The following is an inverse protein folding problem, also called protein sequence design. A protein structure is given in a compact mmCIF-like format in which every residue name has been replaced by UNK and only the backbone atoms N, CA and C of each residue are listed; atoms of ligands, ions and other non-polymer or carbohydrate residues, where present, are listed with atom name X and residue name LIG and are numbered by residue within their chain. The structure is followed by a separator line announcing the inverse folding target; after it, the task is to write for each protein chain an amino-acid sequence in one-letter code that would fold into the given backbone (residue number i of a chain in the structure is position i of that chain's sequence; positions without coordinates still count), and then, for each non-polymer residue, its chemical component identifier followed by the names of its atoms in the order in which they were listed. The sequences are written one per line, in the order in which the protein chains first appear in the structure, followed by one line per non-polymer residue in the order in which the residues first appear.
data_IF_226519003077
#
_entry.id   IF_226519003077
#
_cell.length_a   1.000
_cell.length_b   1.000
_cell.length_c   1.000
_cell.angle_alpha   90.00
_cell.angle_beta   90.00
_cell.angle_gamma   90.00
#
_symmetry.space_group_name_H-M   'P 1'
#
loop_
_entity.id
_entity.type
_entity.pdbx_description
1 polymer ?
#
# COMPACT_ATOMS: atom_id res chain seq x y z
N UNK A 1 -0.87 2.15 16.70
CA UNK A 1 -0.08 3.10 17.20
C UNK A 1 -0.27 3.75 18.66
N UNK A 2 0.57 3.72 19.37
CA UNK A 2 0.20 4.64 20.30
C UNK A 2 1.53 5.63 20.31
N UNK A 3 1.90 6.69 20.78
CA UNK A 3 2.43 8.03 20.72
C UNK A 3 2.45 8.56 21.83
N UNK A 4 3.65 8.34 23.01
CA UNK A 4 3.82 8.84 24.13
C UNK A 4 4.26 10.55 24.03
N UNK A 5 4.09 11.53 24.41
CA UNK A 5 4.74 12.57 24.71
C UNK A 5 4.70 13.46 25.51
N UNK A 6 5.11 14.45 25.73
CA UNK A 6 5.18 15.85 26.83
C UNK A 6 3.66 16.29 27.10
N UNK A 7 2.72 16.47 27.82
CA UNK A 7 1.67 17.39 27.69
C UNK A 7 2.33 18.73 26.42
N UNK A 8 2.74 19.19 27.17
CA UNK A 8 3.17 20.83 26.30
C UNK A 8 3.07 20.39 25.13
N UNK A 9 3.68 19.10 24.29
CA UNK A 9 3.85 19.22 22.97
C UNK A 9 2.60 18.24 22.02
N UNK A 10 1.61 18.18 22.98
CA UNK A 10 0.47 17.11 22.51
C UNK A 10 -0.19 17.70 21.45
N UNK A 11 -0.83 18.50 20.88
CA UNK A 11 -1.08 19.36 19.61
C UNK A 11 -0.02 19.22 18.50
N UNK A 12 1.11 19.60 18.67
CA UNK A 12 2.28 19.23 17.74
C UNK A 12 2.44 17.91 17.09
N UNK A 13 2.44 16.82 18.52
CA UNK A 13 2.66 15.35 17.65
C UNK A 13 1.02 14.84 17.27
N UNK A 14 -0.10 15.40 17.69
CA UNK A 14 -1.53 15.16 17.58
C UNK A 14 -1.47 15.85 15.72
N UNK A 15 -0.93 16.99 15.15
CA UNK A 15 -1.57 17.18 14.31
C UNK A 15 -0.10 16.62 12.80
N UNK A 16 0.63 15.96 13.89
CA UNK A 16 2.07 15.56 13.07
C UNK A 16 1.68 13.79 12.80
N UNK A 17 1.00 13.17 13.65
CA UNK A 17 0.53 12.01 13.64
C UNK A 17 -1.06 11.95 12.62
N UNK A 18 -1.78 12.69 12.53
CA UNK A 18 -2.84 12.82 11.81
C UNK A 18 -2.27 13.36 9.83
N UNK A 19 -1.75 14.52 10.00
CA UNK A 19 -0.67 14.68 9.10
C UNK A 19 0.12 13.02 7.83
N UNK A 20 0.35 12.35 8.93
CA UNK A 20 1.89 11.10 8.38
C UNK A 20 0.62 10.27 8.35
N UNK A 21 -0.04 9.79 8.75
CA UNK A 21 -0.93 8.61 8.49
C UNK A 21 -2.11 8.66 7.34
N UNK A 22 -2.35 9.96 6.90
CA UNK A 22 -3.19 10.80 5.80
C UNK A 22 -2.43 10.58 4.51
N UNK A 23 -1.01 11.12 4.58
CA UNK A 23 0.22 10.98 3.75
C UNK A 23 0.46 9.37 3.06
N UNK A 24 0.36 8.50 4.45
CA UNK A 24 0.43 7.11 3.90
C UNK A 24 -0.30 6.50 3.33
N UNK A 25 -1.79 6.90 3.72
CA UNK A 25 -3.12 6.01 3.06
C UNK A 25 -3.25 6.71 1.55
N UNK A 26 -2.59 7.94 1.27
CA UNK A 26 -2.47 8.79 -0.07
C UNK A 26 -1.18 8.12 -0.96
N UNK A 27 -0.48 7.55 -0.76
CA UNK A 27 0.99 6.86 -0.64
C UNK A 27 0.49 5.48 -1.49
N UNK A 28 -0.31 4.68 -0.99
CA UNK A 28 -1.46 3.80 -1.20
C UNK A 28 -2.28 3.21 -2.50
N UNK A 29 -3.38 4.23 -2.15
CA UNK A 29 -4.57 4.70 -2.53
C UNK A 29 -4.49 4.65 -4.27
N UNK A 30 -4.85 4.43 -4.98
CA UNK A 30 -5.14 4.83 -6.63
C UNK A 30 -5.75 5.99 -6.63
N UNK A 31 -6.55 6.80 -5.87
CA UNK A 31 -7.52 7.46 -6.20
C UNK A 31 -7.93 8.47 -4.54
N UNK A 32 -6.52 8.89 -4.27
CA UNK A 32 -5.94 9.80 -3.11
C UNK A 32 -7.27 10.87 -2.50
N UNK A 33 -7.97 11.15 -3.70
CA UNK A 33 -9.14 12.12 -3.94
C UNK A 33 -10.28 11.68 -3.16
N UNK A 34 -10.53 10.33 -3.27
CA UNK A 34 -11.50 9.49 -1.99
C UNK A 34 -11.35 9.52 -0.59
N UNK A 35 -10.09 10.04 -0.29
CA UNK A 35 -9.98 10.07 1.17
C UNK A 35 -10.16 11.27 1.75
N UNK A 36 -10.81 11.65 2.78
CA UNK A 36 -10.90 12.61 3.50
C UNK A 36 -11.02 12.35 5.21
N UNK A 37 -10.97 13.38 5.69
CA UNK A 37 -11.30 13.33 7.30
C UNK A 37 -12.67 14.00 7.86
N UNK A 38 -12.68 13.44 8.63
CA UNK A 38 -14.24 13.41 9.77
C UNK A 38 -13.73 13.68 10.94
N UNK A 39 -14.17 14.98 11.06
CA UNK A 39 -14.25 15.31 12.81
C UNK A 39 -15.11 14.83 13.63
N UNK A 40 -15.16 14.33 14.44
CA UNK A 40 -15.87 13.80 15.83
C UNK A 40 -16.10 14.91 16.33
N UNK A 41 -17.63 15.39 16.40
CA UNK A 41 -18.44 16.58 17.27
C UNK A 41 -18.92 15.92 18.65
N UNK A 42 -19.42 14.26 19.08
CA UNK A 42 -19.20 13.79 20.14
C UNK A 42 -18.05 13.27 20.46
N UNK A 43 -17.31 13.27 21.36
CA UNK A 43 -16.15 12.72 21.90
C UNK A 43 -15.96 11.37 22.66
N UNK A 44 -15.65 10.50 22.80
CA UNK A 44 -15.19 9.38 23.55
C UNK A 44 -14.54 10.10 24.85
N UNK A 45 -15.27 9.82 26.29
CA UNK A 45 -14.99 9.72 27.60
C UNK A 45 -13.12 10.40 27.85
N UNK A 46 -12.38 9.42 26.90
CA UNK A 46 -11.21 9.57 26.90
C UNK A 46 -10.63 10.53 25.98
N UNK A 47 -11.12 10.87 25.23
CA UNK A 47 -10.56 12.09 24.07
C UNK A 47 -10.77 13.58 23.80
N UNK A 48 -9.78 14.35 23.99
CA UNK A 48 -10.09 16.02 23.94
C UNK A 48 -9.97 16.19 22.28
N UNK A 49 -9.45 15.63 21.04
CA UNK A 49 -9.75 15.51 19.81
C UNK A 49 -10.01 14.04 19.61
N UNK A 50 -10.89 13.81 18.32
CA UNK A 50 -11.14 12.91 17.36
C UNK A 50 -11.09 13.15 15.81
N UNK A 51 -10.20 12.49 15.18
CA UNK A 51 -10.68 12.38 13.82
C UNK A 51 -10.57 11.29 13.14
N UNK A 52 -11.66 10.88 11.96
CA UNK A 52 -11.08 9.60 11.66
C UNK A 52 -10.98 9.84 10.03
N UNK A 53 -10.20 8.96 9.67
CA UNK A 53 -9.66 8.98 7.93
C UNK A 53 -10.87 7.99 7.31
N UNK A 54 -11.37 8.41 6.61
CA UNK A 54 -12.59 7.81 5.55
C UNK A 54 -12.21 7.68 4.43
N UNK A 55 -12.79 6.72 3.60
CA UNK A 55 -13.30 6.33 2.38
C UNK A 55 -14.67 6.94 1.92
N UNK A 56 -14.06 8.19 0.74
CA UNK A 56 -15.63 9.32 0.90
C UNK A 56 -16.27 8.65 -0.02
N UNK A 57 -15.93 7.56 -0.95
CA UNK A 57 -16.64 7.19 -2.43
C UNK A 57 -16.70 6.19 -2.33
N UNK A 58 -17.15 5.63 -1.06
CA UNK A 58 -17.59 3.87 -0.75
C UNK A 58 -19.16 3.97 -1.37
N UNK A 59 -19.00 2.62 -2.11
CA UNK A 59 -20.27 2.26 -2.72
C UNK A 59 -21.21 1.54 -1.70
N UNK A 60 -20.66 1.15 -0.62
CA UNK A 60 -21.63 0.65 0.69
C UNK A 60 -21.99 1.92 1.68
N UNK A 61 -22.11 2.73 1.30
CA UNK A 61 -22.74 4.17 2.03
C UNK A 61 -21.10 5.32 2.41
N UNK A 62 -21.54 6.78 2.43
CA UNK A 62 -20.09 7.93 2.17
C UNK A 62 -20.04 7.74 3.86
N UNK A 63 -18.69 8.27 3.49
CA UNK A 63 -17.75 8.69 4.67
C UNK A 63 -17.48 7.48 5.44
N UNK A 64 -16.91 6.11 5.44
CA UNK A 64 -16.32 5.20 6.03
C UNK A 64 -15.16 5.06 6.61
N UNK A 65 -14.91 5.43 7.95
CA UNK A 65 -13.99 5.00 8.76
C UNK A 65 -12.95 3.71 8.30
N UNK A 66 -11.70 4.22 8.35
CA UNK A 66 -10.57 3.40 7.63
C UNK A 66 -9.93 3.62 8.83
N UNK A 67 -9.21 4.40 9.54
CA UNK A 67 -8.22 4.39 10.84
C UNK A 67 -8.65 5.69 11.78
N UNK A 68 -9.24 5.73 12.86
CA UNK A 68 -9.51 6.49 14.13
C UNK A 68 -7.78 7.10 14.56
N UNK A 69 -8.20 8.69 14.51
CA UNK A 69 -7.39 9.15 15.21
C UNK A 69 -7.60 10.18 16.53
N UNK A 70 -6.92 9.68 17.86
CA UNK A 70 -7.42 10.14 18.85
C UNK A 70 -5.93 10.92 19.71
N UNK A 71 -6.39 12.47 20.16
CA UNK A 71 -5.62 13.03 21.16
C UNK A 71 -6.76 12.36 22.69
N UNK A 72 -6.00 11.00 23.06
CA UNK A 72 -6.58 10.69 24.21
C UNK A 72 -5.80 11.32 25.56
N UNK A 73 -4.89 11.89 25.80
CA UNK A 73 -4.16 13.04 26.71
C UNK A 73 -3.24 11.72 27.78
N UNK A 74 -3.60 12.00 29.20
CA UNK A 74 -3.02 11.62 29.92
C UNK A 74 -4.35 10.46 30.72
N UNK A 75 -5.37 10.05 30.10
CA UNK A 75 -7.00 9.62 30.65
C UNK A 75 -6.74 8.05 31.36
N UNK A 76 -6.02 7.37 30.60
CA UNK A 76 -5.44 5.82 30.56
C UNK A 76 -4.30 5.82 31.72
N UNK A 77 -3.52 6.40 31.32
CA UNK A 77 -1.86 6.80 32.80
C UNK A 77 -2.73 7.32 33.90
N UNK A 78 -3.07 8.09 34.00
CA UNK A 78 -3.65 8.38 34.97
C UNK A 78 -4.82 7.49 35.68
N UNK A 79 -5.73 7.02 35.12
CA UNK A 79 -6.82 5.23 35.52
C UNK A 79 -6.03 4.66 36.13
N UNK A 80 -4.91 4.31 34.81
CA UNK A 80 -3.93 2.98 35.72
C UNK A 80 -3.14 3.40 36.79
N UNK A 81 -2.56 4.36 37.02
CA UNK A 81 -1.81 4.60 38.02
C UNK A 81 -2.75 4.48 39.41
N UNK A 82 -4.25 5.19 39.31
CA UNK A 82 -5.05 5.56 40.33
C UNK A 82 -4.82 4.41 40.87
N UNK A 83 -5.92 3.11 39.84
CA UNK A 83 -7.03 2.33 39.74
C UNK A 83 -5.61 0.85 40.58
N UNK A 84 -4.37 0.75 40.03
CA UNK A 84 -3.18 0.00 40.33
C UNK A 84 -2.33 0.33 41.94
N UNK A 85 -2.69 1.63 41.97
CA UNK A 85 -1.24 2.33 43.15
C UNK A 85 0.24 2.23 42.62
N UNK A 86 0.22 2.02 41.30
CA UNK A 86 1.75 1.91 40.58
C UNK A 86 1.52 3.57 39.99
N UNK A 87 3.04 4.01 40.37
CA UNK A 87 3.43 5.42 39.56
C UNK A 87 3.79 5.18 38.14
N UNK A 88 3.28 5.59 37.33
CA UNK A 88 3.03 5.53 35.47
C UNK A 88 3.77 6.93 34.97
N UNK A 89 4.16 7.57 36.01
CA UNK A 89 5.17 8.93 35.26
C UNK A 89 6.13 8.65 34.68
N UNK A 90 6.57 9.65 33.50
CA UNK A 90 7.78 9.27 32.87
C UNK A 90 8.66 10.18 33.42
N UNK A 91 9.83 9.86 33.76
CA UNK A 91 11.11 10.96 33.90
C UNK A 91 11.61 11.14 32.99
N UNK A 92 11.85 12.44 32.63
CA UNK A 92 12.71 12.71 31.52
C UNK A 92 14.61 12.76 31.98
N UNK A 93 15.44 11.66 31.42
CA UNK A 93 16.39 11.70 31.89
C UNK A 93 17.21 13.05 31.68
N UNK A 94 17.20 13.90 31.01
CA UNK A 94 18.11 14.84 30.89
C UNK A 94 17.49 16.33 32.00
N UNK A 95 16.40 16.39 31.73
CA UNK A 95 15.79 17.77 32.25
C UNK A 95 15.75 17.07 34.01
N UNK A 96 15.33 15.76 34.81
CA UNK A 96 15.11 15.40 35.89
C UNK A 96 13.12 15.81 35.44
N UNK A 97 12.60 16.42 34.63
CA UNK A 97 11.18 16.64 34.77
C UNK A 97 10.47 15.22 34.95
N UNK A 98 9.43 15.49 35.95
CA UNK A 98 8.48 13.91 36.10
C UNK A 98 7.07 14.81 35.88
N UNK A 99 6.37 13.74 34.93
CA UNK A 99 5.21 14.20 34.17
C UNK A 99 4.40 12.88 33.59
N UNK A 100 2.74 13.01 33.83
CA UNK A 100 2.36 11.87 33.06
C UNK A 100 2.15 11.98 31.30
N UNK A 101 2.83 11.14 30.95
CA UNK A 101 2.64 11.01 29.20
C UNK A 101 1.34 11.53 28.76
N UNK A 102 1.19 12.31 27.84
CA UNK A 102 -0.13 11.83 27.01
C UNK A 102 0.33 11.48 25.61
N UNK A 103 -0.96 11.03 25.19
CA UNK A 103 -1.11 9.87 24.17
C UNK A 103 -2.40 10.04 23.06
N UNK A 104 -1.14 10.33 21.81
CA UNK A 104 -1.57 9.99 20.81
C UNK A 104 -1.95 8.44 20.00
N UNK A 105 -3.29 8.16 19.72
CA UNK A 105 -3.65 6.85 19.05
C UNK A 105 -3.75 7.48 17.47
N UNK A 106 -3.69 5.93 16.82
CA UNK A 106 -3.79 5.96 15.39
C UNK A 106 -4.60 4.23 15.39
N UNK A 107 -5.70 4.34 15.08
CA UNK A 107 -6.28 3.02 15.07
C UNK A 107 -7.36 2.44 13.90
N UNK A 108 -5.78 1.81 12.95
CA UNK A 108 -6.82 1.08 11.86
C UNK A 108 -7.49 -0.19 11.57
N UNK A 109 -7.81 -0.81 11.11
CA UNK A 109 -8.27 -2.15 10.58
C UNK A 109 -7.57 -2.32 9.63
N UNK A 110 -7.08 -3.20 9.64
CA UNK A 110 -6.56 -3.72 8.57
C UNK A 110 -7.36 -4.59 7.23
N UNK A 111 -8.69 -5.32 7.46
CA UNK A 111 -9.36 -5.55 6.73
C UNK A 111 -10.01 -4.94 5.92
N UNK A 112 -10.33 -3.61 6.55
CA UNK A 112 -11.26 -2.51 6.67
C UNK A 112 -10.42 -1.61 5.12
N UNK A 113 -9.21 -1.49 5.70
CA UNK A 113 -8.62 -0.44 4.65
C UNK A 113 -7.93 -1.65 3.38
N UNK A 114 -7.70 -3.19 3.78
CA UNK A 114 -7.72 -3.89 2.22
C UNK A 114 -9.22 -4.14 1.79
N UNK A 115 -10.70 -3.76 2.20
CA UNK A 115 -11.50 -4.23 1.44
C UNK A 115 -11.73 -2.63 0.54
N UNK A 116 -11.13 -1.32 0.99
CA UNK A 116 -11.34 0.09 0.44
C UNK A 116 -10.35 0.56 -0.67
N UNK A 117 -9.01 -0.34 -0.31
CA UNK A 117 -7.95 -0.65 -1.59
C UNK A 117 -8.35 -1.39 -2.79
N UNK A 118 -9.08 -2.31 -2.25
CA UNK A 118 -9.81 -3.18 -3.50
C UNK A 118 -10.46 -2.59 -4.17
N UNK A 119 -11.36 -1.88 -3.60
CA UNK A 119 -12.95 -1.14 -4.39
C UNK A 119 -12.32 0.32 -4.64
N UNK A 120 -11.37 0.66 -4.25
CA UNK A 120 -10.22 1.84 -4.51
C UNK A 120 -10.07 1.40 -6.41
N UNK A 121 -8.95 0.91 -6.14
CA UNK A 121 -8.16 -0.39 -7.43
C UNK A 121 -9.16 -0.84 -8.47
N UNK A 122 -10.25 -1.30 -7.95
CA UNK A 122 -11.20 -2.07 -9.46
C UNK A 122 -11.80 -1.21 -10.14
N UNK A 123 -11.65 -1.71 -11.50
CA UNK A 123 -12.32 -0.66 -12.79
C UNK A 123 -12.39 -1.95 -13.82
N UNK A 124 -13.51 -1.92 -14.14
CA UNK A 124 -14.47 -2.24 -15.36
C UNK A 124 -13.91 -1.58 -16.79
N UNK A 125 -13.49 -2.14 -17.45
CA UNK A 125 -12.83 -1.52 -19.39
C UNK A 125 -13.79 -1.91 -20.35
N UNK A 126 -14.33 -1.76 -21.16
CA UNK A 126 -15.22 -2.35 -22.39
C UNK A 126 -14.58 -3.83 -22.45
N UNK A 127 -13.20 -4.46 -22.60
CA UNK A 127 -13.06 -5.64 -22.77
C UNK A 127 -12.48 -6.60 -21.56
N UNK A 128 -12.18 -5.65 -20.20
CA UNK A 128 -11.27 -6.39 -19.62
C UNK A 128 -11.77 -5.99 -18.04
N UNK A 129 -11.29 -6.47 -16.88
CA UNK A 129 -11.35 -5.95 -15.69
C UNK A 129 -9.95 -5.72 -15.07
N UNK A 130 -9.73 -5.08 -14.60
CA UNK A 130 -8.33 -4.16 -14.40
C UNK A 130 -8.19 -3.63 -12.49
N UNK A 131 -7.51 -4.50 -11.98
CA UNK A 131 -7.60 -4.16 -10.48
C UNK A 131 -6.02 -3.12 -10.67
N UNK A 132 -6.68 -1.76 -10.48
CA UNK A 132 -5.31 -0.80 -10.52
C UNK A 132 -4.83 -0.59 -9.33
N UNK A 133 -4.38 -1.32 -8.80
CA UNK A 133 -3.52 -1.11 -7.40
C UNK A 133 -2.14 -0.78 -7.70
N UNK A 134 -1.94 0.75 -6.65
CA UNK A 134 -0.77 0.91 -6.37
C UNK A 134 0.34 0.11 -7.19
N UNK A 135 1.45 0.07 -7.74
CA UNK A 135 2.48 -0.95 -7.78
C UNK A 135 3.04 -0.87 -6.26
N UNK A 136 3.32 -0.06 -5.80
CA UNK A 136 3.82 -0.64 -4.37
C UNK A 136 2.94 -1.31 -3.58
N UNK A 137 2.23 -1.61 -3.79
CA UNK A 137 1.06 -3.11 -3.07
C UNK A 137 0.67 -4.14 -3.76
N UNK A 138 0.73 -3.83 -4.89
CA UNK A 138 0.28 -4.90 -5.95
C UNK A 138 1.16 -6.42 -5.73
N UNK A 139 0.28 -7.63 -5.58
CA UNK A 139 1.09 -8.73 -4.80
C UNK A 139 2.11 -9.19 -5.47
N UNK A 140 2.27 -9.01 -7.33
CA UNK A 140 2.83 -9.28 -7.99
C UNK A 140 4.02 -8.03 -8.72
N UNK A 141 5.05 -7.75 -8.66
CA UNK A 141 5.44 -6.47 -8.91
C UNK A 141 5.64 -6.52 -10.76
N UNK A 142 5.90 -7.95 -11.32
CA UNK A 142 6.18 -8.51 -12.86
C UNK A 142 5.35 -9.89 -13.11
N UNK A 143 4.92 -9.74 -14.12
CA UNK A 143 4.83 -11.24 -14.91
C UNK A 143 5.40 -11.96 -15.92
N UNK A 144 6.62 -12.88 -16.05
CA UNK A 144 6.92 -13.61 -17.07
C UNK A 144 6.69 -14.30 -18.21
N UNK A 145 6.40 -14.24 -19.00
CA UNK A 145 5.90 -14.96 -20.10
C UNK A 145 6.82 -15.42 -21.50
N UNK A 146 6.69 -16.61 -22.12
CA UNK A 146 7.27 -16.94 -23.39
C UNK A 146 5.95 -16.90 -24.01
N UNK A 147 6.31 -15.79 -25.34
CA UNK A 147 4.87 -15.64 -26.42
C UNK A 147 4.47 -17.00 -26.25
N UNK A 148 5.17 -18.25 -27.02
CA UNK A 148 4.90 -19.47 -27.28
C UNK A 148 5.49 -20.46 -26.67
N UNK A 149 4.63 -21.17 -25.15
CA UNK A 149 5.25 -21.84 -24.73
C UNK A 149 5.72 -23.25 -25.03
N UNK A 150 5.06 -23.63 -26.11
CA UNK A 150 5.71 -24.93 -27.52
C UNK A 150 7.20 -24.39 -27.71
N UNK A 151 7.55 -23.61 -27.77
CA UNK A 151 9.14 -23.14 -28.27
C UNK A 151 10.43 -22.93 -27.07
N UNK A 152 10.85 -24.58 -27.70
CA UNK A 152 11.76 -24.31 -25.90
C UNK A 152 13.09 -23.04 -25.57
N UNK A 153 13.23 -22.30 -26.91
CA UNK A 153 14.58 -21.68 -26.55
C UNK A 153 13.50 -20.33 -25.92
N UNK A 154 12.24 -19.66 -26.18
CA UNK A 154 11.75 -18.95 -25.56
C UNK A 154 11.42 -19.08 -24.25
N UNK A 155 10.96 -20.39 -23.79
CA UNK A 155 10.69 -21.02 -22.51
C UNK A 155 11.79 -20.84 -21.73
N UNK A 156 12.60 -21.16 -22.45
CA UNK A 156 14.07 -20.98 -21.62
C UNK A 156 14.82 -19.79 -20.99
N UNK A 157 14.52 -18.84 -22.12
CA UNK A 157 14.97 -17.28 -21.86
C UNK A 157 13.66 -17.32 -21.10
N UNK A 158 13.18 -17.41 -21.00
CA UNK A 158 11.97 -16.74 -19.86
C UNK A 158 12.24 -16.82 -18.87
N UNK A 159 12.39 -18.29 -18.50
CA UNK A 159 12.72 -18.77 -16.99
C UNK A 159 13.80 -18.58 -16.73
N UNK A 160 14.76 -18.02 -17.40
CA UNK A 160 15.76 -17.50 -17.16
C UNK A 160 15.54 -16.18 -16.59
N UNK A 161 14.74 -15.44 -17.25
CA UNK A 161 14.15 -14.05 -16.77
C UNK A 161 14.05 -14.23 -15.54
N UNK A 162 12.81 -15.08 -15.14
CA UNK A 162 11.85 -15.03 -13.84
C UNK A 162 12.44 -15.02 -12.85
N UNK A 163 13.21 -16.73 -13.04
CA UNK A 163 14.64 -16.69 -11.73
C UNK A 163 15.64 -15.55 -11.67
N UNK A 164 15.68 -14.48 -12.01
CA UNK A 164 15.96 -12.99 -11.64
C UNK A 164 15.66 -12.98 -10.92
N UNK A 165 14.39 -12.24 -11.75
CA UNK A 165 13.60 -11.27 -11.01
C UNK A 165 12.68 -11.79 -9.83
N UNK A 166 12.93 -12.77 -9.70
CA UNK A 166 11.81 -13.70 -8.20
C UNK A 166 13.06 -13.46 -7.25
N UNK A 167 14.45 -13.29 -7.50
CA UNK A 167 15.42 -12.72 -6.67
C UNK A 167 14.82 -11.63 -5.69
N UNK A 168 13.98 -10.42 -6.28
CA UNK A 168 14.24 -9.34 -5.92
C UNK A 168 12.70 -8.83 -5.52
N UNK A 169 11.56 -9.36 -6.32
CA UNK A 169 10.27 -9.08 -6.56
C UNK A 169 9.64 -10.13 -6.61
N UNK A 170 8.33 -9.85 -6.34
CA UNK A 170 7.44 -10.56 -6.64
C UNK A 170 6.84 -10.95 -7.77
N UNK A 171 7.50 -11.98 -8.27
CA UNK A 171 7.46 -12.35 -9.83
C UNK A 171 6.23 -13.28 -9.95
N UNK A 172 5.23 -13.95 -11.36
CA UNK A 172 4.41 -14.18 -11.76
C UNK A 172 4.85 -15.07 -12.83
N UNK A 173 4.34 -16.15 -13.21
CA UNK A 173 4.73 -17.10 -14.30
C UNK A 173 3.59 -17.72 -15.00
N UNK A 174 3.54 -17.42 -16.14
CA UNK A 174 2.49 -18.55 -16.74
C UNK A 174 2.61 -18.57 -18.34
N UNK A 175 2.42 -19.95 -18.68
CA UNK A 175 2.74 -20.16 -20.14
C UNK A 175 1.88 -20.86 -20.56
N UNK A 176 0.56 -20.98 -19.97
CA UNK A 176 -0.92 -21.26 -20.37
C UNK A 176 -1.56 -20.67 -21.22
N UNK A 177 -2.42 -21.16 -22.16
CA UNK A 177 -3.41 -20.51 -23.22
C UNK A 177 -2.72 -19.68 -24.22
N UNK A 178 -3.20 -18.82 -24.63
CA UNK A 178 -3.12 -17.50 -25.41
C UNK A 178 -2.09 -16.62 -24.25
N UNK A 179 -1.22 -15.32 -25.27
CA UNK A 179 -0.81 -14.28 -24.35
C UNK A 179 -1.58 -13.47 -24.03
N UNK A 180 -2.52 -12.97 -25.14
CA UNK A 180 -3.88 -12.18 -24.76
C UNK A 180 -4.67 -12.61 -23.03
N UNK A 181 -4.88 -13.84 -22.88
CA UNK A 181 -5.11 -14.57 -21.95
C UNK A 181 -4.58 -14.31 -20.81
N UNK A 182 -3.57 -14.42 -20.61
CA UNK A 182 -2.49 -14.37 -19.54
C UNK A 182 -2.27 -12.77 -19.42
N UNK A 183 -2.04 -11.62 -19.99
CA UNK A 183 -2.31 -10.39 -19.53
C UNK A 183 -3.39 -9.95 -19.53
N UNK A 184 -4.83 -10.15 -19.34
CA UNK A 184 -6.00 -10.36 -18.59
C UNK A 184 -5.84 -10.78 -17.47
N UNK A 185 -5.51 -11.91 -17.20
CA UNK A 185 -5.17 -12.46 -15.72
C UNK A 185 -4.60 -11.85 -15.05
N UNK A 186 -3.26 -11.12 -15.60
CA UNK A 186 -2.43 -10.11 -14.63
C UNK A 186 -3.53 -8.67 -14.67
N UNK A 187 -3.51 -8.36 -15.05
CA UNK A 187 -4.80 -7.33 -15.25
C UNK A 187 -5.74 -7.30 -13.66
N UNK A 188 -6.52 -8.58 -13.92
CA UNK A 188 -7.55 -8.97 -12.96
C UNK A 188 -6.84 -8.59 -11.55
N UNK A 189 -5.30 -9.51 -11.24
CA UNK A 189 -4.84 -9.35 -10.32
C UNK A 189 -4.02 -8.27 -9.81
N UNK A 190 -3.91 -7.70 -10.48
CA UNK A 190 -3.28 -6.08 -10.42
C UNK A 190 -1.78 -5.83 -10.57
N UNK A 191 -1.15 -6.76 -11.46
CA UNK A 191 0.58 -6.98 -11.68
C UNK A 191 0.64 -6.15 -12.65
N UNK A 192 1.74 -4.90 -12.16
CA UNK A 192 1.86 -3.69 -12.63
C UNK A 192 2.84 -3.80 -14.44
N UNK A 193 3.54 -4.96 -14.67
CA UNK A 193 4.13 -4.83 -15.77
C UNK A 193 4.05 -6.51 -16.20
N UNK A 194 3.88 -6.78 -17.07
CA UNK A 194 3.83 -7.89 -17.66
C UNK A 194 4.97 -7.84 -18.77
N UNK A 195 6.11 -9.27 -18.79
CA UNK A 195 7.54 -9.24 -19.14
C UNK A 195 7.09 -10.52 -20.68
N UNK A 196 7.08 -10.08 -21.79
CA UNK A 196 7.08 -11.20 -23.02
C UNK A 196 8.18 -11.15 -23.21
N UNK A 197 8.59 -13.05 -23.91
CA UNK A 197 10.01 -12.90 -24.16
C UNK A 197 9.62 -13.65 -25.36
N UNK A 198 9.98 -12.87 -27.24
CA UNK A 198 9.50 -13.30 -28.11
C UNK A 198 10.74 -13.56 -29.02
N UNK A 199 10.83 -13.72 -30.44
CA UNK A 199 11.68 -14.44 -31.08
C UNK A 199 12.72 -13.04 -31.32
N UNK A 200 11.88 -12.38 -31.29
CA UNK A 200 13.01 -10.80 -31.77
C UNK A 200 14.04 -11.26 -30.22
N UNK A 201 13.79 -11.71 -28.75
CA UNK A 201 14.14 -11.25 -27.51
C UNK A 201 15.77 -12.25 -27.73
N UNK A 202 15.56 -13.30 -28.62
CA UNK A 202 16.78 -14.19 -28.96
C UNK A 202 18.07 -13.69 -29.35
N UNK A 203 17.80 -12.51 -30.32
CA UNK A 203 18.80 -12.15 -31.32
C UNK A 203 19.35 -10.27 -30.63
N UNK A 204 18.44 -9.59 -29.94
CA UNK A 204 18.60 -8.51 -29.65
C UNK A 204 18.73 -8.20 -28.40
N UNK A 205 18.50 -9.40 -27.18
CA UNK A 205 18.68 -9.19 -26.05
C UNK A 205 17.51 -8.82 -25.30
N UNK A 206 16.94 -8.20 -26.32
CA UNK A 206 15.55 -6.88 -25.28
C UNK A 206 14.06 -8.11 -25.18
N UNK A 207 13.13 -7.53 -24.28
CA UNK A 207 12.02 -8.21 -24.00
C UNK A 207 10.65 -6.80 -23.67
N UNK A 208 9.60 -7.62 -24.36
CA UNK A 208 8.66 -6.17 -24.64
C UNK A 208 7.69 -6.65 -22.86
N UNK A 209 7.91 -5.13 -22.65
CA UNK A 209 6.83 -4.93 -21.66
C UNK A 209 5.60 -4.06 -21.37
N UNK A 210 4.76 -4.65 -21.13
CA UNK A 210 3.94 -4.46 -21.17
C UNK A 210 3.24 -4.02 -19.32
N UNK A 211 2.91 -2.08 -19.58
CA UNK A 211 2.28 -1.66 -17.99
C UNK A 211 0.69 -2.21 -18.37
N UNK A 212 0.28 -2.21 -17.24
CA UNK A 212 -1.09 -3.01 -16.92
C UNK A 212 -2.30 -1.55 -17.23
N UNK A 213 -1.88 -0.27 -16.99
CA UNK A 213 -3.10 0.49 -16.87
C UNK A 213 -3.29 1.32 -18.01
N UNK A 214 -1.84 1.40 -18.89
CA UNK A 214 -2.05 1.69 -20.26
C UNK A 214 -2.11 0.96 -21.63
N UNK A 215 -1.60 0.05 -21.50
CA UNK A 215 -1.20 -1.11 -22.10
C UNK A 215 -0.59 -1.18 -23.37
N UNK A 216 0.52 0.18 -23.11
CA UNK A 216 1.57 0.37 -23.85
C UNK A 216 2.49 -0.71 -23.48
N UNK A 217 3.55 -0.84 -24.61
CA UNK A 217 4.83 -2.17 -24.71
C UNK A 217 5.55 -0.97 -25.25
N UNK A 218 6.57 -1.48 -24.65
CA UNK A 218 7.80 -0.93 -25.00
C UNK A 218 9.19 -2.03 -24.68
N UNK A 219 10.38 -2.32 -25.04
CA UNK A 219 11.28 -2.48 -25.63
C UNK A 219 12.52 -2.65 -24.77
N UNK A 220 12.58 -3.48 -23.37
CA UNK A 220 13.73 -3.16 -22.48
C UNK A 220 14.68 -4.45 -22.20
N UNK A 221 16.15 -3.90 -22.62
CA UNK A 221 17.18 -4.83 -22.04
C UNK A 221 17.14 -5.35 -20.93
N UNK A 222 17.23 -7.65 -21.24
CA UNK A 222 16.94 -7.92 -20.30
C UNK A 222 17.74 -7.63 -18.91
N UNK A 223 18.77 -7.16 -19.04
CA UNK A 223 19.80 -6.74 -17.62
C UNK A 223 19.56 -5.28 -17.64
N UNK A 224 18.75 -4.72 -17.78
CA UNK A 224 18.01 -3.21 -17.03
C UNK A 224 16.83 -3.43 -16.54
N UNK A 225 15.82 -4.59 -16.66
CA UNK A 225 14.75 -4.96 -16.07
C UNK A 225 14.61 -4.70 -14.68
N UNK A 226 15.68 -5.45 -13.81
CA UNK A 226 15.29 -4.77 -12.59
C UNK A 226 15.35 -3.89 -11.82
N UNK A 227 16.31 -2.57 -12.29
CA UNK A 227 16.18 -1.57 -12.46
C UNK A 227 14.96 -0.84 -12.99
N UNK A 228 14.35 -1.23 -14.19
CA UNK A 228 13.17 -0.56 -14.68
C UNK A 228 12.16 -0.74 -13.94
N UNK A 229 12.15 -2.28 -13.16
CA UNK A 229 10.61 -2.00 -12.45
C UNK A 229 11.30 -1.34 -11.10
N UNK A 230 12.01 -1.49 -10.48
CA UNK A 230 12.57 -0.97 -8.83
C UNK A 230 11.99 0.42 -9.55
N UNK A 231 12.30 1.35 -10.67
CA UNK A 231 12.69 2.53 -10.60
C UNK A 231 10.81 3.11 -10.94
N UNK A 232 10.08 2.41 -11.41
CA UNK A 232 8.50 2.27 -11.12
C UNK A 232 7.75 2.39 -10.51
N UNK A 233 8.73 1.32 -8.73
CA UNK A 233 7.66 1.29 -8.15
C UNK A 233 7.79 2.18 -7.00
N UNK A 234 8.91 3.01 -6.89
CA UNK A 234 8.89 4.11 -6.29
C UNK A 234 8.21 5.52 -6.13
#
# INVERSE_FOLDING_TARGET
LQWFCHPKEMEKWFEYWKGERMAWYKSIFTHPENLGFYQHEKLAHYAKKAFDIEYIASPIGNGKEMEGIHWRGDWDLSRHSEYSGQDLDYVDLETGEKFIPNIVETSGGVDRTFLFLMLDAYNEEDDRVVLKLNPKIAPYKAAVFPLLANKPELAKLARSIYDDLKINFMTAWDDRGNIGKRYYAQDEIGTPFCITVDFESLEDKKVTVRGRDSMKQERIAIDELAEYIKKHLE
#
